data_IF_236785631763
#
_entry.id   IF_236785631763
#
_cell.length_a   1.000
_cell.length_b   1.000
_cell.length_c   1.000
_cell.angle_alpha   90.00
_cell.angle_beta   90.00
_cell.angle_gamma   90.00
#
_symmetry.space_group_name_H-M   'P 1'
#
loop_
_entity.id
_entity.type
_entity.pdbx_description
1 polymer ?
#
# COMPACT_ATOMS: atom_id res chain seq x y z
N UNK A 1 2.43 -22.17 -12.66
CA UNK A 1 1.83 -20.34 -12.42
C UNK A 1 3.30 -20.23 -11.31
N UNK A 2 4.39 -19.58 -11.54
CA UNK A 2 4.98 -19.03 -10.06
C UNK A 2 3.89 -18.03 -9.80
N UNK A 3 4.30 -18.53 -8.08
CA UNK A 3 3.60 -17.30 -7.44
C UNK A 3 4.04 -16.13 -7.39
N UNK A 4 3.13 -14.82 -7.60
CA UNK A 4 3.79 -13.39 -7.40
C UNK A 4 3.92 -12.63 -6.11
N UNK A 5 4.94 -12.06 -5.65
CA UNK A 5 4.70 -11.75 -4.44
C UNK A 5 3.77 -10.39 -4.06
N UNK A 6 3.32 -9.94 -5.02
CA UNK A 6 2.48 -8.65 -4.49
C UNK A 6 1.37 -8.56 -5.51
N UNK A 7 0.35 -8.66 -4.56
CA UNK A 7 -1.16 -8.75 -5.17
C UNK A 7 -1.66 -6.98 -5.03
N UNK A 8 -1.98 -6.54 -6.15
CA UNK A 8 -3.29 -5.28 -6.04
C UNK A 8 -4.37 -6.25 -6.37
N UNK A 9 -5.59 -5.79 -5.45
CA UNK A 9 -6.88 -5.73 -6.07
C UNK A 9 -7.62 -4.29 -6.19
N UNK A 10 -7.76 -3.66 -7.02
CA UNK A 10 -8.36 -2.52 -7.51
C UNK A 10 -9.68 -2.77 -8.56
N UNK A 11 -10.51 -1.52 -8.60
CA UNK A 11 -11.79 -1.47 -9.11
C UNK A 11 -12.24 -0.66 -8.37
N UNK A 12 -13.66 -0.05 -8.61
CA UNK A 12 -14.44 1.06 -8.62
C UNK A 12 -15.21 0.64 -7.33
N UNK A 13 -15.54 1.64 -6.72
CA UNK A 13 -16.49 1.68 -5.27
C UNK A 13 -17.55 0.43 -5.32
N UNK A 14 -17.81 -0.48 -4.39
CA UNK A 14 -18.47 -1.49 -4.13
C UNK A 14 -18.67 -2.78 -5.02
N UNK A 15 -17.60 -2.70 -5.49
CA UNK A 15 -17.84 -4.64 -6.75
C UNK A 15 -16.85 -5.35 -5.71
N UNK A 16 -16.94 -5.10 -4.58
CA UNK A 16 -16.51 -6.60 -3.78
C UNK A 16 -14.80 -6.87 -3.69
N UNK A 17 -14.15 -5.67 -4.13
CA UNK A 17 -12.37 -5.82 -3.70
C UNK A 17 -12.28 -6.55 -2.42
N UNK A 18 -12.68 -5.38 -1.46
CA UNK A 18 -12.44 -6.56 0.02
C UNK A 18 -12.42 -7.63 0.28
N UNK A 19 -13.92 -8.44 -0.50
CA UNK A 19 -14.09 -9.40 -0.13
C UNK A 19 -13.30 -10.57 -0.57
N UNK A 20 -12.91 -9.93 -2.42
CA UNK A 20 -12.14 -10.84 -3.24
C UNK A 20 -10.40 -11.16 -2.53
N UNK A 21 -10.36 -9.92 -1.89
CA UNK A 21 -8.43 -9.48 -1.39
C UNK A 21 -8.47 -10.47 -0.06
N UNK A 22 -10.03 -10.56 0.90
CA UNK A 22 -9.79 -11.28 1.66
C UNK A 22 -9.62 -12.81 1.51
N UNK A 23 -10.95 -13.39 0.52
CA UNK A 23 -10.64 -14.50 0.23
C UNK A 23 -9.48 -15.04 -0.47
N UNK A 24 -9.14 -14.29 -1.00
CA UNK A 24 -7.55 -14.72 -1.65
C UNK A 24 -6.65 -15.17 -0.63
N UNK A 25 -6.48 -13.82 0.67
CA UNK A 25 -5.62 -14.08 1.81
C UNK A 25 -5.98 -15.28 2.43
N UNK A 26 -6.84 -15.76 2.67
CA UNK A 26 -7.72 -17.03 2.68
C UNK A 26 -6.84 -18.10 2.73
N UNK A 27 -7.19 -18.03 1.29
CA UNK A 27 -6.54 -19.16 0.37
C UNK A 27 -4.87 -19.42 0.37
N UNK A 28 -4.40 -18.46 0.18
CA UNK A 28 -3.06 -18.34 0.66
C UNK A 28 -2.90 -19.12 1.48
N UNK A 29 -3.41 -18.82 2.78
CA UNK A 29 -2.71 -19.12 4.30
C UNK A 29 -3.49 -20.66 4.40
N UNK A 30 -4.46 -20.96 3.47
CA UNK A 30 -4.67 -22.44 4.00
C UNK A 30 -3.65 -23.31 2.97
N UNK A 31 -3.06 -22.53 1.57
CA UNK A 31 -1.91 -23.14 1.29
C UNK A 31 -0.77 -23.09 1.91
N UNK A 32 -0.71 -22.90 3.16
CA UNK A 32 0.72 -22.79 4.01
C UNK A 32 1.24 -21.27 3.60
N UNK A 33 0.79 -20.39 3.05
CA UNK A 33 1.73 -19.30 2.35
C UNK A 33 1.80 -17.88 3.46
N UNK A 34 3.02 -17.90 3.54
CA UNK A 34 3.07 -16.50 4.77
C UNK A 34 2.39 -15.19 3.52
N UNK A 35 1.17 -14.85 3.99
CA UNK A 35 -0.01 -13.87 3.63
C UNK A 35 0.05 -12.53 4.54
N UNK A 36 0.17 -11.47 4.00
CA UNK A 36 0.06 -10.32 4.68
C UNK A 36 -1.19 -9.34 3.80
N UNK A 37 -2.41 -9.16 4.31
CA UNK A 37 -3.45 -8.38 3.97
C UNK A 37 -3.01 -6.91 4.44
N UNK A 38 -3.25 -6.00 3.31
CA UNK A 38 -2.95 -4.69 3.15
C UNK A 38 -3.90 -3.93 2.81
N UNK A 39 -4.10 -2.49 3.59
CA UNK A 39 -5.22 -2.16 3.83
C UNK A 39 -4.65 -0.20 3.94
N UNK A 40 -5.44 0.74 3.41
CA UNK A 40 -5.06 1.92 4.23
C UNK A 40 -6.08 2.70 4.96
N UNK A 41 -5.73 2.68 6.01
CA UNK A 41 -6.56 3.32 7.16
C UNK A 41 -7.05 5.13 6.75
N UNK A 42 -8.40 4.80 7.34
CA UNK A 42 -9.21 5.86 7.19
C UNK A 42 -8.49 7.30 8.49
N UNK A 43 -7.48 7.55 8.08
CA UNK A 43 -7.61 8.74 8.81
C UNK A 43 -8.22 10.49 8.72
N UNK A 44 -9.83 9.95 8.79
CA UNK A 44 -10.69 11.08 8.71
C UNK A 44 -10.33 11.77 10.49
N UNK A 45 -9.81 12.81 10.96
CA UNK A 45 -9.46 12.84 11.81
C UNK A 45 -10.55 13.58 12.77
N UNK A 46 -11.79 13.38 12.23
CA UNK A 46 -13.06 14.07 12.98
C UNK A 46 -14.53 12.73 12.54
N UNK A 47 -13.85 11.54 12.51
CA UNK A 47 -14.95 10.11 12.56
C UNK A 47 -14.17 9.35 13.96
N UNK A 48 -14.94 9.54 15.18
CA UNK A 48 -14.99 8.39 16.06
C UNK A 48 -15.61 7.33 16.04
N UNK A 49 -16.12 6.87 14.82
CA UNK A 49 -16.13 5.76 14.43
C UNK A 49 -15.23 4.97 13.13
N UNK A 50 -14.34 5.77 12.78
CA UNK A 50 -13.61 4.90 12.08
C UNK A 50 -12.57 3.41 12.35
N UNK A 51 -12.66 3.56 13.87
CA UNK A 51 -12.20 2.61 14.49
C UNK A 51 -13.14 1.39 14.18
N UNK A 52 -14.10 0.93 13.81
CA UNK A 52 -14.66 0.14 14.08
C UNK A 52 -14.40 -0.69 12.64
N UNK A 53 -14.28 -0.02 11.48
CA UNK A 53 -14.38 -1.00 10.34
C UNK A 53 -13.31 -1.77 10.00
N UNK A 54 -11.99 -0.71 10.58
CA UNK A 54 -10.65 -1.71 10.92
C UNK A 54 -10.70 -2.32 12.19
N UNK A 55 -11.15 -2.57 13.01
CA UNK A 55 -11.25 -3.27 14.16
C UNK A 55 -11.86 -4.86 13.32
N UNK A 56 -13.26 -4.80 12.48
CA UNK A 56 -13.70 -5.49 12.39
C UNK A 56 -12.61 -6.36 10.93
N UNK A 57 -12.70 -5.69 10.33
CA UNK A 57 -11.36 -6.02 9.45
C UNK A 57 -10.69 -7.09 9.62
N UNK A 58 -9.62 -6.32 10.89
CA UNK A 58 -8.64 -7.28 11.47
C UNK A 58 -8.94 -8.26 12.11
N UNK A 59 -10.42 -8.41 13.19
CA UNK A 59 -10.63 -9.26 13.45
C UNK A 59 -11.44 -10.49 12.31
N UNK A 60 -11.59 -10.14 11.60
CA UNK A 60 -12.07 -11.19 10.17
C UNK A 60 -11.03 -12.03 9.70
N UNK A 61 -9.98 -11.46 9.50
CA UNK A 61 -8.82 -11.38 9.23
C UNK A 61 -7.41 -12.77 9.96
N UNK A 62 -8.09 -12.37 11.46
CA UNK A 62 -7.23 -12.99 12.64
C UNK A 62 -8.48 -14.34 12.44
N UNK A 63 -9.44 -14.65 12.46
CA UNK A 63 -10.64 -15.33 12.15
C UNK A 63 -10.32 -16.61 10.99
N UNK A 64 -9.80 -15.56 9.85
CA UNK A 64 -9.36 -16.43 8.91
C UNK A 64 -7.66 -16.63 8.59
N UNK A 65 -7.33 -16.53 9.66
CA UNK A 65 -5.69 -17.43 9.99
C UNK A 65 -4.25 -15.99 9.52
N UNK A 66 -4.35 -15.17 8.68
CA UNK A 66 -3.62 -14.18 8.32
C UNK A 66 -3.24 -13.03 9.05
N UNK A 67 -2.03 -12.00 8.49
CA UNK A 67 -1.89 -10.97 9.12
C UNK A 67 -2.20 -9.99 8.70
N UNK A 68 -2.74 -8.48 9.32
CA UNK A 68 -3.04 -7.59 8.41
C UNK A 68 -2.21 -6.53 8.86
N UNK A 69 -1.87 -5.46 7.85
CA UNK A 69 -1.41 -4.13 8.25
C UNK A 69 -2.23 -3.04 7.46
N UNK A 70 -2.60 -2.48 8.51
CA UNK A 70 -3.60 -0.95 7.78
C UNK A 70 -2.08 0.45 7.56
N UNK A 71 -2.15 1.28 6.65
CA UNK A 71 -1.44 1.84 6.24
C UNK A 71 -1.71 3.35 6.93
N UNK A 72 -0.85 3.90 7.77
CA UNK A 72 -0.91 4.89 8.36
C UNK A 72 0.20 6.05 7.67
N UNK A 73 -0.27 6.82 7.25
CA UNK A 73 0.63 7.69 6.13
C UNK A 73 1.54 8.66 7.18
N UNK A 74 1.22 8.69 8.44
CA UNK A 74 2.58 9.82 9.39
C UNK A 74 2.98 8.43 9.34
N UNK A 75 2.24 7.63 9.91
CA UNK A 75 3.20 6.18 10.90
C UNK A 75 4.36 5.64 9.53
N UNK A 76 3.86 5.65 8.21
CA UNK A 76 5.10 5.18 7.41
C UNK A 76 5.72 6.49 6.74
N UNK A 77 5.86 7.43 7.01
CA UNK A 77 6.75 8.77 6.97
C UNK A 77 7.66 8.84 7.94
N UNK A 78 7.28 8.50 8.95
CA UNK A 78 8.00 8.94 10.44
C UNK A 78 9.00 7.59 10.40
N UNK A 79 8.50 6.10 10.18
CA UNK A 79 9.74 5.45 9.96
C UNK A 79 10.88 5.63 8.90
N UNK A 80 10.10 5.89 7.22
CA UNK A 80 11.05 6.35 6.44
C UNK A 80 11.77 7.40 7.02
N UNK A 81 11.48 8.03 7.31
CA UNK A 81 12.31 9.28 7.69
C UNK A 81 13.41 8.59 9.13
N UNK A 82 12.85 8.60 10.11
CA UNK A 82 14.29 7.61 10.99
C UNK A 82 14.83 6.63 10.29
N UNK A 83 14.63 6.07 9.60
CA UNK A 83 15.84 4.97 8.73
C UNK A 83 16.37 5.83 8.11
N UNK A 84 16.29 6.66 7.42
CA UNK A 84 17.07 7.79 6.52
C UNK A 84 17.70 8.72 7.02
N UNK A 85 17.48 8.97 8.17
CA UNK A 85 18.28 10.07 9.37
C UNK A 85 18.88 9.24 10.56
N UNK A 86 18.56 8.00 10.82
CA UNK A 86 19.29 6.88 12.21
C UNK A 86 18.77 7.35 13.08
N UNK A 87 17.95 8.11 13.02
CA UNK A 87 16.94 8.99 14.38
C UNK A 87 15.60 8.46 14.60
N UNK A 88 14.61 8.15 15.66
CA UNK A 88 13.12 7.95 15.55
C UNK A 88 13.00 9.46 16.08
N UNK A 89 13.69 10.06 16.74
CA UNK A 89 13.66 11.55 17.68
C UNK A 89 13.16 11.84 16.69
N UNK A 90 14.19 12.98 15.98
CA UNK A 90 14.29 13.57 14.91
C UNK A 90 13.22 13.24 14.18
N UNK A 91 12.77 12.45 13.40
CA UNK A 91 11.87 11.83 12.46
C UNK A 91 10.27 11.76 13.29
N UNK A 92 10.14 11.75 14.63
CA UNK A 92 8.71 12.16 15.58
C UNK A 92 8.47 13.73 15.38
N UNK A 93 9.82 14.49 15.81
CA UNK A 93 9.79 15.68 15.34
C UNK A 93 9.27 16.90 14.08
N UNK A 94 10.55 15.78 12.71
CA UNK A 94 9.75 16.37 11.64
C UNK A 94 8.45 16.30 11.15
N UNK A 95 7.67 15.09 11.59
CA UNK A 95 6.23 14.86 11.05
C UNK A 95 5.38 15.72 11.81
N UNK A 96 5.91 16.30 12.97
CA UNK A 96 4.65 16.97 13.53
C UNK A 96 4.30 18.66 13.27
N UNK A 97 6.11 18.71 12.43
CA UNK A 97 5.87 20.04 11.87
C UNK A 97 4.62 20.68 10.54
N UNK A 98 4.15 21.94 10.70
CA UNK A 98 3.14 22.22 9.78
C UNK A 98 3.33 21.97 8.67
N UNK A 99 5.26 22.35 8.29
CA UNK A 99 5.48 22.01 7.03
C UNK A 99 5.42 20.62 6.85
N UNK A 100 5.69 19.90 7.14
CA UNK A 100 6.19 18.53 6.56
C UNK A 100 4.27 18.05 6.24
N UNK A 101 3.83 18.44 7.31
CA UNK A 101 1.83 18.28 6.99
C UNK A 101 1.73 19.10 5.44
N UNK A 102 1.85 20.30 5.23
CA UNK A 102 1.58 20.96 4.48
C UNK A 102 2.40 20.36 2.75
N UNK A 103 3.50 19.73 3.39
CA UNK A 103 4.28 19.33 2.12
C UNK A 103 3.55 17.78 1.31
N UNK A 104 3.29 17.04 2.54
CA UNK A 104 2.12 15.98 2.24
C UNK A 104 1.07 15.96 1.99
N UNK A 105 0.39 17.13 1.88
CA UNK A 105 -1.08 17.83 1.19
C UNK A 105 -1.05 18.27 0.14
N UNK A 106 0.45 18.97 0.04
CA UNK A 106 0.91 19.70 -1.56
C UNK A 106 1.03 18.70 -2.88
N UNK A 107 1.76 18.29 -2.46
CA UNK A 107 2.60 17.42 -3.41
C UNK A 107 1.69 15.96 -3.79
N UNK A 108 0.85 16.03 -4.74
CA UNK A 108 0.11 14.96 -5.78
C UNK A 108 1.01 13.60 -5.53
N UNK A 109 0.32 13.12 -4.93
CA UNK A 109 1.20 11.06 -5.29
C UNK A 109 1.98 11.34 -3.95
N UNK A 110 2.82 11.98 -3.34
CA UNK A 110 3.59 11.49 -2.37
C UNK A 110 3.29 10.23 -1.47
N UNK A 111 2.20 10.42 -0.71
CA UNK A 111 1.31 9.31 0.29
C UNK A 111 1.76 8.58 -0.75
N UNK A 112 1.28 7.94 -2.00
CA UNK A 112 1.42 6.31 -2.29
C UNK A 112 2.40 6.27 -2.75
N UNK A 113 4.21 7.15 -2.88
CA UNK A 113 5.41 7.03 -3.24
C UNK A 113 5.54 6.31 -1.50
N UNK A 114 5.05 6.80 -0.13
CA UNK A 114 5.65 6.22 0.96
C UNK A 114 5.06 4.93 1.35
N UNK A 115 3.99 4.84 0.95
CA UNK A 115 2.86 3.77 0.95
C UNK A 115 3.69 2.44 -0.09
N UNK A 116 3.92 3.03 -1.58
CA UNK A 116 5.04 1.63 -1.87
C UNK A 116 5.88 1.82 -1.30
N UNK A 117 7.16 2.59 -1.10
CA UNK A 117 8.28 2.23 -0.30
C UNK A 117 8.37 1.43 0.93
N UNK A 118 7.31 1.57 1.79
CA UNK A 118 6.92 0.53 2.87
C UNK A 118 6.58 -0.90 2.48
N UNK A 119 5.22 -0.73 1.55
CA UNK A 119 4.91 -2.50 1.12
C UNK A 119 6.79 -3.15 0.67
N UNK A 120 7.16 -2.39 0.14
CA UNK A 120 8.33 -2.82 -1.27
C UNK A 120 9.69 -3.36 -0.43
N UNK A 121 9.80 -2.41 1.07
CA UNK A 121 10.64 -2.65 1.84
C UNK A 121 10.41 -3.82 2.77
N UNK A 122 9.44 -3.98 3.26
CA UNK A 122 8.65 -5.64 3.79
C UNK A 122 8.72 -6.53 3.03
N UNK A 123 8.46 -6.46 1.36
CA UNK A 123 8.57 -7.30 0.48
C UNK A 123 10.46 -8.16 0.51
N UNK A 124 11.08 -6.52 0.22
CA UNK A 124 12.65 -7.02 0.12
C UNK A 124 13.47 -7.79 1.72
N UNK A 125 12.61 -7.39 2.93
CA UNK A 125 13.08 -8.02 3.53
C UNK A 125 12.64 -9.11 4.17
N UNK A 126 11.44 -9.67 3.85
CA UNK A 126 10.96 -10.97 3.58
C UNK A 126 10.57 -11.36 2.86
N UNK A 127 11.68 -12.60 1.90
CA UNK A 127 11.38 -13.29 0.78
C UNK A 127 10.34 -14.01 0.86
N UNK A 128 9.79 -14.74 1.84
CA UNK A 128 8.45 -15.46 1.86
C UNK A 128 7.53 -15.16 1.98
N UNK A 129 7.17 -13.39 2.08
CA UNK A 129 5.89 -12.88 2.17
C UNK A 129 5.23 -12.77 0.95
N UNK A 130 4.26 -12.80 0.90
CA UNK A 130 3.42 -12.70 -0.08
C UNK A 130 2.17 -11.36 0.41
N UNK A 131 2.61 -10.34 -0.44
CA UNK A 131 1.22 -9.06 -0.08
C UNK A 131 0.15 -9.29 -0.64
N UNK A 132 -0.86 -8.99 0.07
CA UNK A 132 -2.21 -8.82 -0.37
C UNK A 132 -2.67 -7.10 -0.52
N UNK A 133 -2.61 -6.23 -1.48
CA UNK A 133 -2.88 -4.95 -1.06
C UNK A 133 -4.51 -4.86 -1.41
N UNK A 134 -5.32 -4.43 -0.60
CA UNK A 134 -6.92 -3.84 -1.03
C UNK A 134 -6.56 -2.91 -1.44
N UNK A 135 -6.28 -2.13 -2.38
CA UNK A 135 -6.29 -0.64 -3.10
C UNK A 135 -7.86 0.26 -3.35
N UNK A 136 -7.60 1.33 -2.66
CA UNK A 136 -8.82 2.22 -2.88
C UNK A 136 -9.76 1.94 -4.54
N UNK A 137 -10.05 2.77 -5.07
CA UNK A 137 -10.77 2.91 -6.59
C UNK A 137 -9.86 2.95 -7.14
N UNK A 138 -10.06 2.41 -8.70
CA UNK A 138 -9.10 1.50 -9.73
C UNK A 138 -8.06 3.23 -10.28
N UNK A 139 -8.76 4.41 -9.88
CA UNK A 139 -8.09 5.97 -9.83
C UNK A 139 -6.87 5.70 -9.31
N UNK A 140 -7.13 5.63 -7.86
CA UNK A 140 -5.93 5.45 -6.58
C UNK A 140 -4.87 4.67 -7.13
N UNK A 141 -5.25 3.11 -7.44
CA UNK A 141 -4.65 2.48 -7.75
C UNK A 141 -3.62 2.75 -8.82
N UNK A 142 -4.17 3.40 -9.89
CA UNK A 142 -3.03 3.42 -10.66
C UNK A 142 -2.15 5.00 -10.77
N UNK A 143 -2.90 5.92 -9.88
CA UNK A 143 -1.86 6.79 -9.20
C UNK A 143 -0.97 6.35 -8.71
N UNK A 144 -1.39 4.90 -7.36
CA UNK A 144 0.18 4.83 -6.96
C UNK A 144 1.31 4.53 -7.54
N UNK A 145 0.80 3.34 -8.43
CA UNK A 145 1.63 2.73 -9.44
C UNK A 145 2.63 4.22 -10.31
N UNK A 146 1.95 5.11 -10.86
CA UNK A 146 2.87 6.32 -11.57
C UNK A 146 3.28 7.10 -11.08
N UNK A 147 2.70 7.24 -9.71
CA UNK A 147 3.79 8.53 -8.52
C UNK A 147 4.94 7.75 -8.09
N UNK A 148 5.24 6.51 -8.49
CA UNK A 148 6.84 5.77 -8.03
C UNK A 148 7.56 6.51 -9.37
N UNK A 149 7.20 6.22 -10.59
CA UNK A 149 7.47 6.96 -12.00
C UNK A 149 7.75 8.47 -12.09
N UNK A 150 6.65 9.18 -11.57
CA UNK A 150 6.54 10.50 -11.75
C UNK A 150 7.87 11.13 -10.67
N UNK A 151 7.59 10.74 -9.41
CA UNK A 151 8.56 11.18 -8.47
C UNK A 151 10.12 10.74 -9.13
N UNK A 152 10.40 9.32 -9.85
CA UNK A 152 11.68 9.72 -10.08
C UNK A 152 12.19 10.51 -11.23
N UNK A 153 11.34 10.36 -12.17
CA UNK A 153 11.48 11.31 -13.24
C UNK A 153 11.51 13.13 -12.78
N UNK A 154 11.14 13.50 -11.60
CA UNK A 154 11.21 14.66 -11.12
C UNK A 154 12.06 15.33 -10.47
N UNK A 155 12.88 14.12 -9.47
CA UNK A 155 14.19 14.45 -8.74
C UNK A 155 14.84 13.27 -9.62
N UNK A 156 16.14 13.83 -10.20
CA UNK A 156 16.97 13.36 -11.16
C UNK A 156 18.26 12.99 -10.14
N UNK A 157 18.57 13.33 -9.16
CA UNK A 157 18.99 12.78 -7.79
C UNK A 157 19.14 13.09 -6.64
N UNK A 158 19.49 12.32 -6.07
CA UNK A 158 19.29 12.32 -4.21
C UNK A 158 18.49 11.76 -4.00
N UNK A 159 18.48 10.69 -2.65
CA UNK A 159 18.03 9.67 -2.11
C UNK A 159 16.66 9.70 -2.28
N UNK A 160 15.37 10.64 -2.68
CA UNK A 160 14.17 10.28 -3.36
C UNK A 160 14.40 9.41 -4.59
N UNK A 161 15.36 9.87 -5.79
CA UNK A 161 15.38 9.60 -6.79
C UNK A 161 16.44 7.89 -7.16
N UNK A 162 16.86 7.99 -5.82
CA UNK A 162 17.91 6.41 -5.55
C UNK A 162 16.78 5.76 -4.77
N UNK A 163 15.53 5.74 -3.89
CA UNK A 163 14.56 4.69 -3.41
C UNK A 163 13.69 4.77 -4.17
N UNK A 164 13.13 5.37 -5.35
CA UNK A 164 12.33 5.68 -6.61
C UNK A 164 12.79 4.59 -7.77
N UNK A 165 14.02 4.71 -8.04
CA UNK A 165 14.71 3.57 -8.85
C UNK A 165 14.63 2.11 -8.48
N UNK A 166 15.11 1.94 -6.73
CA UNK A 166 15.23 0.57 -6.58
C UNK A 166 13.67 0.29 -6.63
N UNK A 167 12.38 1.12 -5.74
CA UNK A 167 10.99 0.71 -5.87
C UNK A 167 10.46 -0.18 -7.59
N UNK A 168 11.27 1.14 -8.52
CA UNK A 168 10.76 0.95 -10.12
C UNK A 168 11.90 -0.69 -10.43
N UNK A 169 12.91 -0.74 -9.99
CA UNK A 169 13.21 -2.21 -10.26
C UNK A 169 12.68 -3.51 -9.68
N UNK A 170 12.50 -3.19 -8.96
CA UNK A 170 11.42 -4.29 -8.34
C UNK A 170 10.29 -4.55 -8.72
N UNK A 171 9.72 -3.38 -9.43
CA UNK A 171 8.16 -3.21 -9.89
C UNK A 171 8.19 -4.42 -11.09
N UNK A 172 9.58 -3.63 -11.84
CA UNK A 172 9.68 -3.95 -12.98
C UNK A 172 10.50 -6.12 -13.62
N UNK A 173 10.32 -6.25 -11.88
CA UNK A 173 10.95 -7.26 -12.07
C UNK A 173 9.73 -8.72 -12.33
N UNK A 174 9.89 -9.73 -13.25
CA UNK A 174 9.52 -10.55 -13.99
C UNK A 174 9.04 -11.37 -12.79
N UNK A 175 7.59 -11.58 -12.99
CA UNK A 175 6.55 -12.12 -11.83
C UNK A 175 6.90 -11.57 -10.70
N UNK A 176 6.98 -10.23 -10.30
CA UNK A 176 6.75 -9.50 -8.64
C UNK A 176 5.79 -9.72 -8.56
N UNK A 177 5.03 -8.67 -9.15
CA UNK A 177 3.51 -8.23 -8.62
C UNK A 177 2.69 -8.48 -10.06
N UNK A 178 1.11 -8.39 -9.38
CA UNK A 178 -0.22 -9.00 -10.06
C UNK A 178 -1.24 -7.85 -9.79
N UNK A 179 -1.64 -6.89 -11.16
CA UNK A 179 -2.42 -6.26 -10.80
C UNK A 179 -4.10 -7.25 -11.48
N UNK A 180 -5.19 -6.69 -10.38
CA UNK A 180 -6.06 -7.49 -10.29
C UNK A 180 -7.66 -6.51 -10.37
N UNK A 181 -8.26 -6.20 -11.38
CA UNK A 181 -8.82 -5.21 -11.94
C UNK A 181 -10.20 -6.43 -11.41
N UNK A 182 -10.41 -5.48 -10.65
CA UNK A 182 -12.19 -5.75 -10.19
C UNK A 182 -13.49 -5.58 -10.88
N UNK A 183 -14.54 -6.13 -11.38
CA UNK A 183 -15.62 -5.22 -12.17
C UNK A 183 -16.89 -5.90 -11.92
N UNK A 184 -17.65 -5.29 -12.05
CA UNK A 184 -19.16 -5.99 -11.99
C UNK A 184 -19.14 -6.59 -13.66
N UNK A 185 -19.88 -7.66 -14.29
CA UNK A 185 -20.05 -8.18 -15.22
C UNK A 185 -21.10 -6.94 -15.94
N UNK A 186 -21.02 -5.94 -16.01
CA UNK A 186 -22.16 -4.94 -16.92
C UNK A 186 -21.14 -4.34 -18.10
N UNK A 187 -21.85 -4.01 -19.22
CA UNK A 187 -21.31 -3.09 -20.20
C UNK A 187 -20.75 -1.97 -19.38
N UNK A 188 -21.55 -1.12 -18.97
CA UNK A 188 -21.10 0.01 -18.04
C UNK A 188 -19.43 -0.15 -17.72
N UNK A 189 -19.76 -1.35 -16.94
CA UNK A 189 -18.68 -1.05 -15.35
C UNK A 189 -17.06 -1.82 -16.69
N UNK A 190 -17.64 -2.46 -17.69
CA UNK A 190 -16.33 -2.66 -18.76
C UNK A 190 -15.54 -1.40 -19.70
N UNK A 191 -16.37 -0.43 -19.61
CA UNK A 191 -16.18 1.03 -20.58
C UNK A 191 -15.50 1.70 -19.20
N UNK A 192 -15.50 1.87 -18.55
CA UNK A 192 -14.53 2.38 -17.24
C UNK A 192 -13.37 2.18 -16.83
#
# INVERSE_FOLDING_TARGET
MSLKRFYIFTGKGGVGKTALSLAFCSHLTENKQNCLYIYFQNNKIQAKNTNTADKQLEQMAMDLGFKTLGLDLMACSQEYIANKLKSENIAKWIIKTPFFQSLVNMIPGLSYVIYMGKILEMLVKDPTLTAVLDSPSSGHALTMLESTQNFNSIFKDGIIHEDTNLMLKELQTQDFFKLNIIALPTLLALHE
#
